data_IF_620055520093
#
_entry.id   IF_620055520093
#
_cell.length_a   1.000
_cell.length_b   1.000
_cell.length_c   1.000
_cell.angle_alpha   90.00
_cell.angle_beta   90.00
_cell.angle_gamma   90.00
#
_symmetry.space_group_name_H-M   'P 1'
#
loop_
_entity.id
_entity.type
_entity.pdbx_description
1 polymer ?
#
# COMPACT_ATOMS: atom_id res chain seq x y z
N UNK A 1 4.02 -56.76 -37.63
CA UNK A 1 4.74 -55.98 -36.65
C UNK A 1 5.07 -54.41 -37.66
N UNK A 2 4.76 -53.17 -36.86
CA UNK A 2 4.72 -51.90 -37.44
C UNK A 2 4.52 -51.78 -35.95
N UNK A 3 5.71 -50.81 -35.15
CA UNK A 3 5.76 -50.38 -34.24
C UNK A 3 5.03 -48.90 -33.85
N UNK A 4 3.65 -48.69 -33.23
CA UNK A 4 3.58 -47.16 -32.37
C UNK A 4 4.85 -46.59 -31.67
N UNK A 5 5.64 -45.79 -32.55
CA UNK A 5 6.35 -44.72 -32.18
C UNK A 5 6.00 -43.63 -31.65
N UNK A 6 4.85 -43.88 -30.78
CA UNK A 6 5.58 -42.55 -29.16
C UNK A 6 5.84 -41.29 -29.62
N UNK A 7 4.34 -40.43 -30.33
CA UNK A 7 4.79 -38.96 -30.93
C UNK A 7 4.27 -38.50 -29.57
N UNK A 8 5.10 -38.24 -28.52
CA UNK A 8 5.08 -37.16 -27.24
C UNK A 8 6.43 -36.54 -26.90
N UNK A 9 6.28 -35.77 -26.44
CA UNK A 9 7.09 -34.71 -25.53
C UNK A 9 8.48 -34.09 -26.53
N UNK A 10 8.39 -33.76 -27.37
CA UNK A 10 8.97 -31.92 -28.02
C UNK A 10 8.64 -30.96 -28.04
N UNK A 11 7.46 -30.55 -27.77
CA UNK A 11 6.46 -29.50 -26.99
C UNK A 11 6.75 -29.29 -25.43
N UNK A 12 6.37 -30.27 -24.86
CA UNK A 12 6.56 -30.02 -23.08
C UNK A 12 8.07 -30.71 -23.23
N UNK A 13 9.00 -30.76 -23.19
CA UNK A 13 10.13 -30.14 -22.96
C UNK A 13 10.75 -29.20 -23.15
N UNK A 14 10.15 -28.39 -24.54
CA UNK A 14 10.98 -26.83 -24.84
C UNK A 14 9.70 -25.89 -23.67
N UNK A 15 9.01 -26.11 -23.42
CA UNK A 15 8.03 -25.96 -22.13
C UNK A 15 8.97 -25.59 -20.78
N UNK A 16 9.26 -27.02 -20.31
CA UNK A 16 9.26 -27.31 -19.12
C UNK A 16 11.11 -26.40 -19.07
N UNK A 17 12.25 -26.49 -20.21
CA UNK A 17 13.13 -25.94 -20.43
C UNK A 17 12.85 -24.13 -19.79
N UNK A 18 11.63 -23.57 -20.49
CA UNK A 18 11.25 -22.34 -20.41
C UNK A 18 11.00 -21.90 -19.10
N UNK A 19 10.14 -22.80 -18.70
CA UNK A 19 9.53 -22.93 -17.04
C UNK A 19 10.92 -22.50 -16.29
N UNK A 20 11.70 -23.96 -16.53
CA UNK A 20 13.08 -23.64 -15.56
C UNK A 20 14.03 -22.28 -15.49
N UNK A 21 13.89 -21.68 -16.95
CA UNK A 21 14.66 -20.56 -17.23
C UNK A 21 14.21 -19.59 -15.92
N UNK A 22 13.08 -19.09 -16.76
CA UNK A 22 12.10 -18.12 -15.62
C UNK A 22 12.22 -17.84 -14.57
N UNK A 23 12.18 -19.60 -13.95
CA UNK A 23 12.38 -20.07 -12.61
C UNK A 23 14.01 -19.23 -11.77
N UNK A 24 15.11 -19.54 -12.63
CA UNK A 24 16.35 -18.88 -12.56
C UNK A 24 16.28 -17.42 -12.97
N UNK A 25 15.67 -17.10 -13.56
CA UNK A 25 15.96 -15.56 -13.54
C UNK A 25 15.36 -15.09 -12.31
N UNK A 26 13.79 -15.29 -11.83
CA UNK A 26 13.41 -14.56 -10.67
C UNK A 26 14.47 -15.11 -9.32
N UNK A 27 14.71 -16.46 -9.23
CA UNK A 27 15.95 -16.63 -8.51
C UNK A 27 16.82 -15.33 -8.33
N UNK A 28 17.36 -15.04 -9.53
CA UNK A 28 18.37 -14.14 -9.72
C UNK A 28 18.04 -13.00 -9.05
N UNK A 29 17.14 -12.18 -9.59
CA UNK A 29 16.30 -11.28 -9.18
C UNK A 29 15.81 -10.91 -7.69
N UNK A 30 15.35 -12.32 -7.13
CA UNK A 30 15.02 -12.39 -5.77
C UNK A 30 15.93 -12.55 -5.07
N UNK A 31 17.20 -12.77 -5.37
CA UNK A 31 18.72 -12.81 -4.29
C UNK A 31 19.07 -11.32 -4.55
N UNK A 32 19.49 -10.74 -6.15
CA UNK A 32 20.15 -8.78 -6.18
C UNK A 32 19.54 -7.81 -4.78
N UNK A 33 17.79 -8.19 -5.39
CA UNK A 33 16.99 -7.70 -4.17
C UNK A 33 17.06 -8.01 -2.96
N UNK A 34 17.46 -8.83 -2.39
CA UNK A 34 18.24 -9.12 -1.13
C UNK A 34 19.88 -9.14 -0.74
N UNK A 35 20.50 -8.97 -1.98
CA UNK A 35 22.05 -8.19 -1.36
C UNK A 35 22.22 -6.89 -1.21
N UNK A 36 20.83 -6.39 -2.27
CA UNK A 36 20.59 -4.49 -2.39
C UNK A 36 20.35 -4.29 -0.96
N UNK A 37 19.21 -4.84 -0.49
CA UNK A 37 18.73 -4.75 0.79
C UNK A 37 19.47 -4.57 1.76
N UNK A 38 20.43 -5.84 1.85
CA UNK A 38 21.43 -5.59 2.89
C UNK A 38 22.60 -4.53 2.94
N UNK A 39 23.13 -4.12 1.69
CA UNK A 39 23.64 -2.93 1.27
C UNK A 39 22.86 -1.59 1.84
N UNK A 40 21.75 -1.45 1.26
CA UNK A 40 20.72 -0.35 1.89
C UNK A 40 21.13 -0.61 3.09
N UNK A 41 20.11 -1.20 4.00
CA UNK A 41 20.52 -0.93 5.42
C UNK A 41 21.64 -1.05 6.30
N UNK A 42 22.78 -1.45 5.70
CA UNK A 42 23.90 -1.06 6.27
C UNK A 42 24.50 0.46 6.27
N UNK A 43 24.16 1.06 4.49
CA UNK A 43 25.09 1.70 4.28
C UNK A 43 23.84 3.60 5.32
N UNK A 44 22.85 2.77 5.17
CA UNK A 44 21.75 3.71 6.14
C UNK A 44 21.89 3.78 7.74
N UNK A 45 22.46 2.69 8.33
CA UNK A 45 22.85 2.20 9.79
C UNK A 45 21.54 2.16 10.49
N UNK A 46 20.31 1.06 9.66
CA UNK A 46 18.75 1.32 9.69
C UNK A 46 19.10 0.34 11.08
N UNK A 47 18.12 0.13 12.04
CA UNK A 47 18.24 -0.01 13.36
C UNK A 47 17.63 -1.64 12.59
N UNK A 48 17.79 -3.24 13.91
CA UNK A 48 17.93 -4.07 13.16
C UNK A 48 16.00 -4.04 12.59
N UNK A 49 15.54 -4.91 11.80
CA UNK A 49 14.40 -5.25 11.69
C UNK A 49 14.06 -6.80 11.66
N UNK A 50 12.66 -7.03 11.72
CA UNK A 50 12.01 -8.64 11.97
C UNK A 50 11.88 -8.70 10.57
N UNK A 51 11.73 -10.47 10.57
CA UNK A 51 11.41 -11.24 9.17
C UNK A 51 10.49 -10.34 8.01
N UNK A 52 9.30 -10.05 8.46
CA UNK A 52 8.50 -9.66 8.11
C UNK A 52 8.71 -8.22 7.31
N UNK A 53 8.99 -7.37 7.78
CA UNK A 53 9.67 -6.24 7.37
C UNK A 53 10.60 -6.50 6.37
N UNK A 54 11.51 -7.22 6.50
CA UNK A 54 12.79 -7.56 5.82
C UNK A 54 12.50 -8.02 4.47
N UNK A 55 11.49 -9.12 4.61
CA UNK A 55 10.08 -9.63 3.64
C UNK A 55 10.04 -8.42 2.08
N UNK A 56 9.51 -7.70 3.08
CA UNK A 56 8.27 -6.94 2.60
C UNK A 56 9.21 -5.71 1.97
N UNK A 57 10.47 -5.27 2.28
CA UNK A 57 11.43 -4.35 1.18
C UNK A 57 12.03 -5.11 0.55
N UNK A 58 12.56 -6.34 0.68
CA UNK A 58 12.68 -7.12 -0.84
C UNK A 58 11.84 -7.14 -1.50
N UNK A 59 10.43 -7.37 -1.24
CA UNK A 59 9.66 -7.32 -2.82
C UNK A 59 9.54 -5.87 -2.91
N UNK A 60 9.89 -5.02 -2.33
CA UNK A 60 9.84 -3.87 -2.77
C UNK A 60 11.17 -3.22 -3.67
N UNK A 61 11.81 -3.47 -2.92
CA UNK A 61 13.30 -3.61 -3.97
C UNK A 61 12.68 -4.60 -5.61
N UNK A 62 12.58 -5.27 -5.60
CA UNK A 62 11.82 -5.97 -6.58
C UNK A 62 10.99 -5.19 -7.22
N UNK A 63 9.92 -4.98 -7.47
CA UNK A 63 8.87 -4.29 -7.87
C UNK A 63 9.19 -2.91 -7.70
N UNK A 64 9.88 -2.12 -7.01
CA UNK A 64 9.76 -0.54 -7.31
C UNK A 64 11.36 0.02 -7.31
N UNK A 65 11.70 -1.18 -7.00
CA UNK A 65 13.71 -0.92 -7.21
C UNK A 65 14.05 0.03 -6.29
N UNK A 66 15.62 0.06 -5.82
CA UNK A 66 16.32 0.74 -4.53
C UNK A 66 16.08 1.93 -4.59
N UNK A 67 16.15 2.84 -5.35
CA UNK A 67 15.83 4.09 -4.76
C UNK A 67 14.56 4.14 -4.15
N UNK A 68 13.06 3.67 -4.28
CA UNK A 68 12.04 3.37 -3.87
C UNK A 68 12.48 3.01 -2.48
N UNK A 69 12.92 2.29 -2.25
CA UNK A 69 13.33 1.67 -0.76
C UNK A 69 13.97 2.73 0.04
N UNK A 70 15.10 3.15 -0.52
CA UNK A 70 16.21 4.29 0.12
C UNK A 70 15.31 5.49 0.71
N UNK A 71 14.47 5.82 -0.30
CA UNK A 71 13.56 7.10 0.32
C UNK A 71 12.68 6.83 1.37
N UNK A 72 11.86 5.54 1.09
CA UNK A 72 11.12 4.79 2.17
C UNK A 72 11.37 4.62 3.30
N UNK A 73 13.09 4.21 3.60
CA UNK A 73 13.66 4.35 5.01
C UNK A 73 14.18 4.95 5.30
N UNK A 74 14.16 6.00 4.72
CA UNK A 74 14.84 7.27 4.92
C UNK A 74 13.66 7.94 5.67
N UNK A 75 12.18 8.31 5.34
CA UNK A 75 11.38 8.56 5.46
C UNK A 75 10.77 8.24 7.08
N UNK A 76 11.09 6.83 7.12
CA UNK A 76 10.85 6.39 8.14
C UNK A 76 11.52 6.55 9.28
N UNK A 77 12.86 6.23 9.21
CA UNK A 77 14.35 6.14 10.32
C UNK A 77 14.36 8.06 10.38
N UNK A 78 14.43 9.01 9.49
CA UNK A 78 14.99 10.54 9.64
C UNK A 78 13.54 11.12 10.10
N UNK A 79 12.27 10.55 10.23
CA UNK A 79 11.62 11.51 11.01
C UNK A 79 11.52 11.24 12.20
N UNK A 80 11.45 12.67 12.78
CA UNK A 80 11.20 12.46 14.53
C UNK A 80 10.18 11.61 15.26
N UNK A 81 10.66 10.57 16.29
CA UNK A 81 10.61 10.18 17.05
C UNK A 81 9.11 8.71 16.35
N UNK A 82 9.98 8.34 14.76
CA UNK A 82 9.68 7.77 14.13
C UNK A 82 10.82 6.25 13.74
N UNK A 83 11.97 6.33 14.34
CA UNK A 83 13.06 5.72 14.66
C UNK A 83 12.87 4.59 14.32
N UNK A 84 12.27 3.51 15.24
CA UNK A 84 11.79 2.30 15.27
C UNK A 84 10.49 2.00 14.70
N UNK A 85 9.96 2.58 14.00
CA UNK A 85 8.93 2.42 13.18
C UNK A 85 9.37 1.37 11.88
N UNK A 86 10.43 0.52 11.58
CA UNK A 86 10.49 -0.22 10.77
C UNK A 86 10.39 -1.44 10.72
N UNK A 87 8.51 -1.53 10.86
CA UNK A 87 7.60 -2.44 10.98
C UNK A 87 6.65 -2.49 9.30
N UNK A 88 6.46 -4.09 9.08
CA UNK A 88 5.78 -4.69 7.98
C UNK A 88 4.77 -3.48 7.24
N UNK A 89 3.36 -3.17 8.63
CA UNK A 89 2.44 -2.33 8.37
C UNK A 89 2.87 -1.07 8.10
N UNK A 90 4.12 -0.40 8.54
CA UNK A 90 4.18 0.98 8.49
C UNK A 90 5.01 1.02 6.85
N UNK A 91 5.90 -0.38 6.70
CA UNK A 91 6.89 -0.13 5.32
C UNK A 91 5.48 -0.07 4.47
N UNK A 92 4.42 -1.05 4.94
CA UNK A 92 3.67 -1.13 3.76
C UNK A 92 2.51 -0.28 3.12
N UNK A 93 2.45 0.73 4.36
CA UNK A 93 1.19 1.51 4.42
C UNK A 93 2.12 3.30 3.21
N UNK A 94 3.40 3.16 4.56
CA UNK A 94 4.03 4.46 3.51
C UNK A 94 4.32 4.23 1.91
N UNK A 95 5.02 3.00 1.69
CA UNK A 95 4.85 2.88 0.02
C UNK A 95 3.72 2.63 -0.46
N UNK A 96 2.65 2.57 -0.11
CA UNK A 96 1.42 2.64 -0.66
C UNK A 96 0.95 4.37 -1.01
N UNK A 97 1.68 5.03 0.01
CA UNK A 97 1.21 6.18 0.05
C UNK A 97 2.19 7.20 -1.10
N UNK A 98 3.18 6.80 -0.72
CA UNK A 98 4.46 7.08 -2.45
C UNK A 98 3.68 6.64 -3.64
N UNK A 99 3.32 5.71 -3.63
CA UNK A 99 3.30 4.84 -5.23
C UNK A 99 2.17 5.88 -5.80
N UNK A 100 1.18 6.03 -4.75
CA UNK A 100 -0.35 6.82 -5.10
C UNK A 100 -0.49 8.37 -5.39
N UNK A 101 0.56 8.55 -4.48
CA UNK A 101 1.05 9.88 -4.46
C UNK A 101 2.58 10.27 -4.79
N UNK A 102 2.73 10.02 -5.84
CA UNK A 102 4.56 10.68 -6.26
C UNK A 102 4.97 12.10 -5.94
N UNK A 103 4.02 12.90 -6.48
CA UNK A 103 4.00 14.74 -6.53
C UNK A 103 4.21 15.03 -5.09
N UNK A 104 3.71 14.04 -4.08
CA UNK A 104 4.45 14.72 -2.82
C UNK A 104 6.11 14.20 -2.74
N UNK A 105 6.04 13.24 -3.19
CA UNK A 105 7.65 12.55 -2.55
C UNK A 105 8.61 13.63 -3.81
N UNK A 106 8.08 14.00 -4.42
CA UNK A 106 8.75 15.21 -4.98
C UNK A 106 9.30 16.57 -4.63
N UNK A 107 8.36 16.72 -3.34
CA UNK A 107 8.77 17.77 -2.55
C UNK A 107 10.69 17.42 -1.78
N UNK A 108 10.86 16.93 -1.82
CA UNK A 108 12.10 16.40 -1.10
C UNK A 108 12.04 16.15 0.27
N UNK A 109 13.10 17.25 0.98
CA UNK A 109 13.18 17.48 3.11
C UNK A 109 11.83 17.76 2.83
N UNK A 110 10.66 18.52 2.79
CA UNK A 110 9.69 18.59 3.11
C UNK A 110 8.22 17.21 2.91
N UNK A 111 8.79 16.16 2.27
CA UNK A 111 7.88 14.81 2.43
C UNK A 111 7.98 14.01 3.64
N UNK A 112 9.68 14.48 3.87
CA UNK A 112 10.08 13.48 5.30
C UNK A 112 9.87 14.44 6.23
N UNK A 113 9.71 15.46 6.12
CA UNK A 113 9.51 16.06 8.05
C UNK A 113 7.98 16.47 7.80
N UNK A 114 6.92 15.99 6.95
CA UNK A 114 5.67 15.59 7.35
C UNK A 114 5.60 14.56 7.71
N UNK A 115 6.23 13.65 8.31
CA UNK A 115 6.21 12.53 8.83
C UNK A 115 6.37 12.49 10.32
N UNK A 116 7.07 14.18 10.95
CA UNK A 116 7.88 14.03 11.90
C UNK A 116 6.42 14.23 13.41
N UNK A 117 5.17 15.05 12.94
CA UNK A 117 3.63 15.46 13.60
C UNK A 117 2.91 14.10 13.10
N UNK A 118 3.88 12.65 12.85
CA UNK A 118 2.87 11.48 12.75
C UNK A 118 3.34 10.25 13.78
N UNK A 119 3.08 9.85 14.43
CA UNK A 119 3.64 8.67 15.31
C UNK A 119 3.48 7.64 14.84
N UNK A 120 3.62 7.08 13.51
CA UNK A 120 3.57 5.75 13.05
C UNK A 120 3.63 4.77 14.02
N UNK A 121 3.66 4.35 14.96
CA UNK A 121 4.31 3.00 15.59
C UNK A 121 3.10 3.43 16.68
N UNK A 122 2.41 4.40 17.23
CA UNK A 122 1.42 4.62 17.85
C UNK A 122 0.10 4.70 17.46
N UNK A 123 0.13 4.96 16.30
CA UNK A 123 -1.11 4.70 15.39
C UNK A 123 -1.39 2.85 15.33
N UNK A 124 0.00 2.22 14.90
CA UNK A 124 -0.28 0.96 14.59
C UNK A 124 -0.90 0.16 15.90
N UNK A 125 -0.20 0.89 16.91
CA UNK A 125 -0.69 0.35 18.47
C UNK A 125 -1.93 0.40 18.87
N UNK A 126 -2.36 1.57 18.60
CA UNK A 126 -3.92 2.11 18.60
C UNK A 126 -4.37 1.18 17.84
N UNK A 127 -4.18 1.14 16.70
CA UNK A 127 -5.14 0.01 16.14
C UNK A 127 -5.45 -1.52 16.34
N UNK A 128 -4.12 -2.23 17.08
CA UNK A 128 -4.34 -3.42 17.72
C UNK A 128 -4.74 -3.23 18.95
N UNK A 129 -5.06 -2.00 19.64
CA UNK A 129 -5.77 -2.34 20.88
C UNK A 129 -7.20 -2.26 20.43
N UNK A 130 -7.58 -1.52 19.24
CA UNK A 130 -9.05 -1.59 19.38
C UNK A 130 -10.12 -3.14 19.24
N UNK A 131 -8.86 -4.02 18.87
CA UNK A 131 -9.45 -5.32 18.41
C UNK A 131 -10.51 -5.38 17.57
N UNK A 132 -10.60 -4.13 16.94
CA UNK A 132 -11.36 -4.08 15.80
C UNK A 132 -10.91 -4.60 14.34
N UNK A 133 -9.41 -4.38 14.05
CA UNK A 133 -8.66 -4.57 13.22
C UNK A 133 -7.82 -5.30 12.90
N UNK A 134 -7.61 -6.51 11.47
CA UNK A 134 -7.04 -7.78 11.75
C UNK A 134 -5.74 -7.38 11.27
N UNK A 135 -4.73 -8.10 11.82
CA UNK A 135 -2.69 -7.57 11.72
C UNK A 135 -2.98 -8.02 9.75
N UNK A 136 -3.11 -8.35 9.24
CA UNK A 136 -3.31 -8.55 7.53
C UNK A 136 -3.97 -7.31 7.17
N UNK A 137 -4.77 -5.86 7.81
CA UNK A 137 -5.29 -4.96 7.37
C UNK A 137 -4.86 -3.98 7.90
N UNK A 138 -3.95 -3.73 8.97
CA UNK A 138 -3.16 -2.65 9.56
C UNK A 138 -2.65 -1.70 8.40
N UNK A 139 -2.01 -2.00 7.45
CA UNK A 139 -1.15 -1.81 6.56
C UNK A 139 -2.23 -0.42 5.89
N UNK A 140 -3.15 -1.19 5.30
CA UNK A 140 -4.81 0.01 4.44
C UNK A 140 -5.19 0.66 5.29
N UNK A 141 -5.71 0.20 6.52
CA UNK A 141 -6.31 1.46 7.36
C UNK A 141 -5.22 2.76 7.98
N UNK A 142 -3.89 2.39 7.98
CA UNK A 142 -2.89 2.75 8.37
C UNK A 142 -2.56 3.57 6.73
N UNK A 143 -2.04 3.51 5.54
CA UNK A 143 -2.37 3.93 4.66
C UNK A 143 -3.25 4.96 4.20
N UNK A 144 -4.77 4.57 4.76
CA UNK A 144 -5.78 5.64 4.31
C UNK A 144 -5.58 6.82 5.91
N UNK A 145 -5.04 6.36 6.65
CA UNK A 145 -5.18 7.14 7.80
C UNK A 145 -3.52 8.40 7.30
N UNK A 146 -2.83 7.86 6.73
CA UNK A 146 -1.39 8.65 5.95
C UNK A 146 -1.45 9.70 4.93
N UNK A 147 -2.40 9.12 4.00
CA UNK A 147 -3.62 9.74 2.79
C UNK A 147 -4.19 11.01 3.54
N UNK A 148 -4.87 10.49 4.06
CA UNK A 148 -5.76 12.02 4.76
C UNK A 148 -4.84 13.10 5.84
N UNK A 149 -3.86 12.37 6.43
CA UNK A 149 -2.80 13.26 6.90
C UNK A 149 -1.84 13.80 6.45
N UNK A 150 -1.71 13.81 5.47
CA UNK A 150 -0.44 14.18 4.09
C UNK A 150 -1.17 15.24 2.98
N UNK A 151 -2.39 15.20 3.11
CA UNK A 151 -3.48 15.81 2.17
C UNK A 151 -3.68 17.16 2.66
N UNK A 152 -3.86 16.97 3.86
CA UNK A 152 -4.12 18.24 4.27
C UNK A 152 -3.27 18.82 4.64
N UNK A 153 -1.31 18.40 4.39
CA UNK A 153 -0.37 19.18 4.13
C UNK A 153 0.00 19.66 3.25
N UNK A 154 -0.27 18.84 1.66
CA UNK A 154 0.31 19.06 0.28
C UNK A 154 -0.79 19.80 -0.40
N UNK A 155 -2.24 19.29 -0.04
CA UNK A 155 -2.75 19.74 -0.24
C UNK A 155 -3.24 20.73 -0.03
N UNK A 156 -4.25 22.13 -1.31
CA UNK A 156 -4.79 23.00 -0.69
C UNK A 156 -6.17 22.61 -0.43
N UNK A 157 -6.67 22.98 0.61
CA UNK A 157 -8.22 22.55 1.47
C UNK A 157 -9.27 22.49 0.53
N UNK A 158 -9.82 21.56 0.59
CA UNK A 158 -11.14 21.09 -0.70
C UNK A 158 -11.90 22.28 -0.68
N UNK A 159 -12.61 23.12 -1.47
CA UNK A 159 -13.64 24.35 -1.46
C UNK A 159 -14.82 23.55 -1.42
N UNK A 160 -15.15 24.66 0.04
CA UNK A 160 -16.52 24.76 0.38
C UNK A 160 -17.53 23.51 -0.22
N UNK A 161 -18.31 22.41 0.37
CA UNK A 161 -19.08 21.87 -0.68
C UNK A 161 -19.98 22.72 -0.72
N UNK A 162 -20.39 22.76 -1.97
CA UNK A 162 -22.03 23.54 -1.96
C UNK A 162 -22.70 23.21 -1.55
N UNK A 163 -23.78 23.63 -0.67
CA UNK A 163 -25.13 23.45 0.19
C UNK A 163 -25.90 22.14 -0.10
N UNK A 164 -25.60 21.14 0.13
CA UNK A 164 -26.80 20.01 -0.19
C UNK A 164 -28.07 20.63 -0.28
N UNK A 165 -28.44 21.19 -2.07
CA UNK A 165 -30.37 21.85 -1.54
C UNK A 165 -31.01 20.84 -1.04
N UNK A 166 -31.82 21.34 0.25
CA UNK A 166 -32.57 20.67 1.11
C UNK A 166 -33.94 19.79 0.41
N UNK A 167 -33.64 18.62 0.79
CA UNK A 167 -34.51 17.53 -0.12
C UNK A 167 -35.74 17.72 0.24
N UNK A 168 -36.67 18.51 -0.93
CA UNK A 168 -37.95 18.93 -0.83
C UNK A 168 -38.77 17.54 -0.86
N UNK A 169 -39.18 17.23 0.81
CA UNK A 169 -40.46 16.20 0.76
C UNK A 169 -41.46 16.35 0.07
N UNK A 170 -41.59 15.67 -1.37
CA UNK A 170 -42.82 15.91 -1.99
C UNK A 170 -44.19 15.96 -1.02
N UNK A 171 -45.32 16.79 -0.45
CA UNK A 171 -46.30 16.33 0.12
C UNK A 171 -47.31 14.85 -0.84
N UNK A 172 -47.76 14.44 -0.15
CA UNK A 172 -48.47 13.39 -0.48
C UNK A 172 -49.83 14.44 -1.05
N UNK A 173 -49.97 13.50 -2.26
CA UNK A 173 -50.98 13.91 -3.29
C UNK A 173 -52.67 13.86 -2.45
N UNK A 174 -53.17 14.72 -2.23
CA UNK A 174 -54.58 14.29 -1.60
C UNK A 174 -55.47 13.36 -2.52
N UNK A 175 -55.90 12.18 -1.76
CA UNK A 175 -56.60 11.86 -2.16
C UNK A 175 -58.32 12.11 -2.73
N UNK A 176 -58.66 12.57 -4.06
CA UNK A 176 -59.82 13.11 -4.02
C UNK A 176 -61.06 12.51 -3.34
N UNK A 177 -61.82 13.31 -2.61
CA UNK A 177 -63.04 13.15 -1.68
C UNK A 177 -64.33 12.29 -3.15
N UNK A 178 -64.58 11.40 -3.40
CA UNK A 178 -65.59 11.22 -4.19
C UNK A 178 -66.79 11.05 -3.25
N UNK A 179 -67.51 12.62 -3.44
CA UNK A 179 -69.00 12.26 -2.57
C UNK A 179 -69.56 11.55 -3.59
N UNK A 180 -70.31 10.38 -2.87
CA UNK A 180 -71.34 9.64 -3.87
C UNK A 180 -72.80 10.09 -2.66
N UNK A 181 -73.65 10.47 -3.11
CA UNK A 181 -74.81 10.71 -2.72
C UNK A 181 -75.10 9.59 -3.46
N UNK A 182 -76.62 9.26 -2.84
CA UNK A 182 -77.81 8.49 -3.23
C UNK A 182 -78.00 8.04 -2.11
N UNK A 183 -79.26 8.32 -1.47
CA UNK A 183 -80.36 8.31 -1.42
C UNK A 183 -81.13 6.64 -0.72
#
# INVERSE_FOLDING_TARGET
>A
MGGNAEQTEPHSFISALQDLNLRRVDLQRERRAADQLTGLLASMEAPPIDEAACQRLQRLIYFHGPQHVTLLIRTIVESEGNECALVEPVISAVSSVMSSHRQWTERGLAWIGAFDSIPLLAIVETMRSLDLFKESTLSRYLNMTLSNKLQRLFEPPPPPSKPKRAYKKRRPKARGQTAAAIR
#
